data_IF_742417081105
#
_entry.id   IF_742417081105
#
_cell.length_a   1.000
_cell.length_b   1.000
_cell.length_c   1.000
_cell.angle_alpha   90.00
_cell.angle_beta   90.00
_cell.angle_gamma   90.00
#
_symmetry.space_group_name_H-M   'P 1'
#
loop_
_entity.id
_entity.type
_entity.pdbx_description
1 polymer ?
#
# COMPACT_ATOMS: atom_id res chain seq x y z
N UNK A 1 -12.74 -12.26 19.31
CA UNK A 1 -11.41 -11.34 19.18
C UNK A 1 -12.53 -10.76 17.69
N UNK A 2 -12.53 -9.22 18.37
CA UNK A 2 -13.45 -8.07 17.20
C UNK A 2 -13.11 -8.27 16.17
N UNK A 3 -13.60 -8.72 15.33
CA UNK A 3 -12.95 -8.28 13.54
C UNK A 3 -13.35 -7.06 13.25
N UNK A 4 -12.73 -6.21 12.41
CA UNK A 4 -13.13 -4.84 11.89
C UNK A 4 -12.91 -3.80 12.69
N UNK A 5 -11.83 -3.45 13.88
CA UNK A 5 -11.52 -2.56 14.68
C UNK A 5 -9.56 -2.16 13.48
N UNK A 6 -10.47 -1.10 13.09
CA UNK A 6 -8.88 0.15 12.18
C UNK A 6 -8.06 0.26 13.74
N UNK A 7 -6.69 -0.40 13.02
CA UNK A 7 -5.54 0.50 14.04
C UNK A 7 -5.53 1.88 13.96
N UNK A 8 -4.96 2.67 14.54
CA UNK A 8 -4.51 4.26 13.85
C UNK A 8 -4.18 4.20 12.39
N UNK A 9 -4.05 5.50 12.20
CA UNK A 9 -2.86 5.74 10.95
C UNK A 9 -1.25 5.58 11.15
N UNK A 10 -0.79 5.23 10.82
CA UNK A 10 0.83 4.78 10.62
C UNK A 10 1.24 5.73 9.99
N UNK A 11 2.40 6.11 10.01
CA UNK A 11 3.17 6.81 8.97
C UNK A 11 3.74 6.12 7.84
N UNK A 12 4.33 6.34 6.79
CA UNK A 12 5.14 5.71 5.60
C UNK A 12 5.98 4.75 6.12
N UNK A 13 7.16 5.80 6.69
CA UNK A 13 8.36 5.24 7.81
C UNK A 13 8.45 4.35 9.05
N UNK A 14 7.07 4.27 9.52
CA UNK A 14 6.81 3.21 10.14
C UNK A 14 6.80 1.65 9.87
N UNK A 15 6.06 1.78 8.22
CA UNK A 15 5.94 0.48 7.97
C UNK A 15 6.62 -0.14 7.02
N UNK A 16 7.45 1.06 5.93
CA UNK A 16 8.04 0.90 4.95
C UNK A 16 8.96 1.65 4.60
N UNK A 17 10.33 1.44 3.69
CA UNK A 17 12.01 2.49 3.24
C UNK A 17 10.90 2.64 2.18
N UNK A 18 11.72 3.80 1.83
CA UNK A 18 11.85 3.87 0.00
C UNK A 18 13.07 4.17 -0.34
N UNK A 19 13.41 3.27 -1.55
CA UNK A 19 15.04 3.05 -1.85
C UNK A 19 14.92 4.11 -3.01
N UNK A 20 14.00 3.89 -4.33
CA UNK A 20 13.93 5.07 -4.87
C UNK A 20 14.57 3.85 -6.31
N UNK A 21 15.57 3.04 -6.43
CA UNK A 21 16.18 2.07 -7.36
C UNK A 21 15.27 2.20 -8.24
N UNK A 22 14.71 2.75 -9.57
CA UNK A 22 14.23 2.59 -10.80
C UNK A 22 15.32 3.13 -11.67
N UNK A 23 15.67 2.43 -12.77
CA UNK A 23 15.92 2.94 -14.08
C UNK A 23 14.82 2.78 -15.16
N UNK A 24 15.21 4.00 -15.92
CA UNK A 24 13.52 4.08 -17.36
C UNK A 24 13.70 2.96 -17.76
N UNK A 25 14.88 2.24 -18.40
CA UNK A 25 14.91 1.02 -19.25
C UNK A 25 13.59 0.16 -18.47
N UNK A 26 12.97 0.12 -17.14
CA UNK A 26 12.13 -1.03 -17.28
C UNK A 26 12.48 -2.42 -16.67
N UNK A 27 13.64 -2.70 -17.24
CA UNK A 27 14.73 -3.86 -17.39
C UNK A 27 15.39 -4.32 -15.97
N UNK A 28 13.90 -5.27 -15.38
CA UNK A 28 14.91 -5.92 -14.05
C UNK A 28 16.40 -6.70 -14.77
N UNK A 29 17.47 -6.24 -13.72
CA UNK A 29 18.47 -6.18 -13.44
C UNK A 29 18.65 -7.12 -12.40
N UNK A 30 20.06 -7.88 -12.26
CA UNK A 30 20.33 -8.45 -10.75
C UNK A 30 21.77 -8.00 -10.59
N UNK A 31 22.38 -6.59 -11.28
CA UNK A 31 23.40 -5.92 -11.44
C UNK A 31 22.86 -4.66 -10.34
N UNK A 32 23.67 -4.54 -9.08
CA UNK A 32 23.46 -3.73 -8.29
C UNK A 32 23.90 -2.09 -9.49
N UNK A 33 23.24 -0.89 -9.47
CA UNK A 33 23.11 0.11 -10.19
C UNK A 33 23.21 1.40 -9.16
N UNK A 34 23.46 2.62 -9.29
CA UNK A 34 23.90 3.66 -8.21
C UNK A 34 22.80 4.55 -8.87
N UNK A 35 22.02 4.80 -8.46
CA UNK A 35 21.17 5.70 -9.12
C UNK A 35 20.51 6.85 -7.56
N UNK A 36 20.73 8.10 -8.20
CA UNK A 36 20.62 9.19 -7.24
C UNK A 36 21.32 8.44 -5.51
N UNK A 37 22.60 8.45 -6.17
CA UNK A 37 23.29 8.03 -4.46
C UNK A 37 23.20 7.49 -3.99
N UNK A 38 22.10 6.01 -4.22
CA UNK A 38 21.99 4.76 -3.86
C UNK A 38 22.47 3.76 -4.46
N UNK A 39 23.01 3.05 -3.97
CA UNK A 39 23.72 1.45 -4.87
C UNK A 39 22.25 0.54 -4.33
N UNK A 40 21.62 0.35 -5.63
CA UNK A 40 20.49 -1.05 -5.53
C UNK A 40 20.60 -1.81 -6.57
N UNK A 41 19.70 -2.53 -6.51
CA UNK A 41 19.42 -3.51 -8.08
C UNK A 41 18.14 -2.95 -8.44
N UNK A 42 18.01 -2.22 -9.54
CA UNK A 42 17.16 -1.62 -9.97
C UNK A 42 15.88 -2.81 -10.16
N UNK A 43 14.42 -1.59 -9.64
CA UNK A 43 12.99 -2.58 -9.41
C UNK A 43 12.70 -3.48 -8.59
N UNK A 44 13.88 -3.90 -7.53
CA UNK A 44 13.94 -4.53 -6.48
C UNK A 44 12.25 -4.18 -5.56
N UNK A 45 11.86 -5.36 -5.36
CA UNK A 45 10.51 -5.01 -4.59
C UNK A 45 9.96 -3.40 -4.57
N UNK A 46 10.12 -2.92 -6.02
CA UNK A 46 9.47 -2.01 -7.01
C UNK A 46 10.22 -0.77 -5.80
N UNK A 47 11.53 -0.75 -5.51
CA UNK A 47 12.39 0.18 -4.62
C UNK A 47 11.22 0.49 -3.26
N UNK A 48 10.37 -0.25 -2.92
CA UNK A 48 10.26 -0.66 -1.23
C UNK A 48 10.47 -1.51 -0.40
N UNK A 49 11.03 -1.11 0.44
CA UNK A 49 11.38 -2.73 1.71
C UNK A 49 9.88 -1.87 2.88
N UNK A 50 9.26 -3.53 3.19
CA UNK A 50 8.73 -3.84 4.28
C UNK A 50 9.71 -3.54 5.46
N UNK A 51 9.70 -2.64 6.80
CA UNK A 51 10.73 -2.78 7.47
C UNK A 51 10.76 -4.00 8.52
N UNK A 52 9.68 -4.44 8.50
CA UNK A 52 9.47 -5.74 9.63
C UNK A 52 10.30 -6.90 9.08
N UNK A 53 10.56 -7.04 7.58
CA UNK A 53 10.52 -8.46 7.10
C UNK A 53 12.67 -8.69 6.95
N UNK A 54 12.83 -9.30 7.88
CA UNK A 54 13.66 -9.90 8.05
C UNK A 54 14.95 -10.71 7.43
N UNK A 55 15.76 -10.84 6.54
CA UNK A 55 16.78 -11.29 5.91
C UNK A 55 16.18 -12.03 3.90
N UNK A 56 16.62 -13.20 3.71
CA UNK A 56 16.40 -13.67 2.87
C UNK A 56 17.12 -12.77 1.40
N UNK A 57 16.39 -13.79 -0.10
CA UNK A 57 16.63 -13.09 -1.08
C UNK A 57 16.04 -11.79 -1.29
N UNK A 58 15.78 -11.16 -0.80
CA UNK A 58 15.32 -10.03 -0.64
C UNK A 58 16.30 -8.79 -1.29
N UNK A 59 15.61 -7.79 -1.75
CA UNK A 59 16.68 -6.82 -2.81
C UNK A 59 16.81 -5.72 -1.55
N UNK A 60 16.90 -5.32 -0.23
CA UNK A 60 17.27 -4.27 0.48
C UNK A 60 17.53 -5.53 1.86
N UNK A 61 17.57 -6.84 1.76
CA UNK A 61 18.06 -7.13 3.28
C UNK A 61 19.19 -7.31 3.90
N UNK A 62 20.28 -6.85 3.05
CA UNK A 62 21.70 -6.24 3.48
C UNK A 62 21.96 -4.42 3.93
N UNK A 63 20.93 -3.90 3.57
CA UNK A 63 20.62 -2.36 4.11
C UNK A 63 20.25 -2.57 5.66
N UNK A 64 21.15 -1.42 6.39
CA UNK A 64 20.52 -1.32 7.37
C UNK A 64 19.43 -0.49 7.41
N UNK A 65 18.37 -0.61 8.13
CA UNK A 65 16.87 -0.13 8.48
C UNK A 65 17.67 1.03 8.73
N UNK A 66 16.86 2.08 8.30
CA UNK A 66 16.78 4.08 8.90
C UNK A 66 16.69 3.74 10.16
N UNK A 67 15.46 3.50 10.57
CA UNK A 67 15.26 3.66 11.82
C UNK A 67 14.91 1.88 12.35
N UNK A 68 15.93 1.79 13.67
CA UNK A 68 15.86 -0.01 14.09
C UNK A 68 14.32 0.11 14.33
N UNK A 69 13.81 -1.36 14.37
CA UNK A 69 12.21 -1.88 15.22
C UNK A 69 12.37 -1.49 16.64
N UNK A 70 13.52 -0.98 17.30
CA UNK A 70 13.48 -1.16 18.55
C UNK A 70 13.04 -0.02 19.05
N UNK A 71 13.42 1.18 18.05
CA UNK A 71 13.17 2.67 18.61
C UNK A 71 11.90 2.70 17.50
N UNK A 72 11.40 2.41 16.63
CA UNK A 72 10.52 2.78 15.64
C UNK A 72 9.65 1.14 15.06
N UNK A 73 8.87 0.59 16.04
CA UNK A 73 8.32 -0.70 15.75
C UNK A 73 7.93 -0.70 14.47
N UNK A 74 7.87 -1.81 13.42
CA UNK A 74 7.03 -2.28 12.04
C UNK A 74 5.81 -2.47 13.26
N UNK A 75 4.60 -1.71 12.85
CA UNK A 75 3.13 -2.30 12.53
C UNK A 75 2.56 -3.67 11.73
N UNK A 76 3.35 -4.14 10.58
CA UNK A 76 2.79 -4.86 10.12
C UNK A 76 4.14 -6.08 9.59
N UNK A 77 3.74 -6.83 9.97
CA UNK A 77 4.73 -8.27 9.94
C UNK A 77 4.57 -9.02 8.73
N UNK A 78 5.67 -9.58 8.19
CA UNK A 78 5.03 -10.70 7.12
C UNK A 78 4.22 -11.35 7.04
N UNK A 79 3.22 -12.19 6.15
CA UNK A 79 2.51 -12.79 6.28
C UNK A 79 1.22 -12.22 7.13
N UNK A 80 0.74 -10.87 7.36
CA UNK A 80 0.13 -10.52 8.04
C UNK A 80 -1.32 -10.05 6.84
N UNK A 81 -2.62 -11.05 7.68
CA UNK A 81 -3.34 -10.65 6.19
C UNK A 81 -4.51 -9.98 6.68
N UNK A 82 -5.39 -9.01 5.99
CA UNK A 82 -6.59 -8.62 6.31
C UNK A 82 -6.71 -7.67 5.55
N UNK A 83 -7.72 -6.61 6.13
CA UNK A 83 -7.72 -5.03 4.88
C UNK A 83 -6.79 -3.99 5.47
N UNK A 84 -6.90 -3.25 4.49
CA UNK A 84 -5.57 -1.95 4.57
C UNK A 84 -6.20 -0.69 3.89
N UNK A 85 -5.96 0.56 4.97
CA UNK A 85 -6.60 1.48 4.11
C UNK A 85 -5.20 2.23 3.71
N UNK A 86 -5.27 2.90 2.22
CA UNK A 86 -3.84 3.79 2.42
C UNK A 86 -4.95 5.16 2.00
N UNK A 87 -4.11 6.29 2.62
CA UNK A 87 -4.28 7.45 2.84
C UNK A 87 -2.80 8.47 2.09
N UNK A 88 -3.20 9.20 1.29
CA UNK A 88 -2.66 10.25 0.55
C UNK A 88 -2.74 11.30 0.71
N UNK A 89 -2.00 12.19 1.79
CA UNK A 89 -2.74 14.05 1.90
C UNK A 89 -1.55 14.88 1.43
N UNK A 90 -1.83 15.77 0.62
CA UNK A 90 -0.98 16.64 -0.24
C UNK A 90 -1.64 17.68 -0.39
N UNK A 91 -1.22 19.04 0.49
CA UNK A 91 -1.88 20.61 0.21
C UNK A 91 -3.47 20.54 0.72
N UNK A 92 -3.99 19.72 1.53
CA UNK A 92 -5.77 19.78 1.66
C UNK A 92 -6.50 19.30 1.14
N UNK A 93 -6.24 18.16 -0.11
CA UNK A 93 -6.14 17.41 -1.24
C UNK A 93 -5.80 15.77 -0.23
N UNK A 94 -7.07 15.17 -0.15
CA UNK A 94 -7.09 13.81 0.24
C UNK A 94 -7.13 12.56 -0.84
N UNK A 95 -6.65 11.48 -0.74
CA UNK A 95 -6.74 9.86 -1.79
C UNK A 95 -6.78 8.92 -0.86
N UNK A 96 -8.01 8.43 -1.14
CA UNK A 96 -7.81 7.28 -0.08
C UNK A 96 -8.19 5.83 -0.47
N UNK A 97 -7.49 4.80 -0.65
CA UNK A 97 -7.86 3.56 -1.36
C UNK A 97 -8.18 2.52 0.01
N UNK A 98 -9.22 1.31 0.00
CA UNK A 98 -8.86 0.48 0.50
C UNK A 98 -8.85 -0.63 0.17
N UNK A 99 -7.98 -1.51 0.35
CA UNK A 99 -8.21 -2.87 -0.45
C UNK A 99 -7.78 -4.20 0.66
N UNK A 100 -7.88 -5.34 0.48
CA UNK A 100 -7.38 -6.47 0.89
C UNK A 100 -6.02 -7.27 0.69
N UNK A 101 -5.38 -7.71 1.68
CA UNK A 101 -5.03 -9.31 0.95
C UNK A 101 -5.15 -10.36 0.57
N UNK A 102 -4.51 -10.87 -0.41
CA UNK A 102 -5.28 -12.51 -1.02
C UNK A 102 -4.79 -13.55 0.37
N UNK A 103 -5.84 -14.05 0.46
CA UNK A 103 -6.29 -15.00 1.30
C UNK A 103 -5.07 -16.22 1.09
N UNK A 104 -4.39 -16.69 0.51
CA UNK A 104 -3.91 -17.56 0.41
C UNK A 104 -2.14 -17.87 0.57
N UNK A 105 -1.97 -16.79 -0.62
CA UNK A 105 -0.36 -16.48 -1.16
C UNK A 105 0.21 -15.40 -0.27
N UNK A 106 -0.29 -13.82 -0.46
CA UNK A 106 0.36 -12.61 -0.21
C UNK A 106 -0.79 -12.48 1.36
N UNK A 107 0.25 -11.94 2.28
CA UNK A 107 0.11 -10.68 2.63
C UNK A 107 -0.24 -9.54 2.68
N UNK A 108 -1.13 -8.52 3.30
CA UNK A 108 -0.99 -7.04 3.62
C UNK A 108 -0.03 -6.21 2.45
N UNK A 109 1.10 -6.68 3.02
CA UNK A 109 2.09 -5.58 2.74
C UNK A 109 2.51 -6.04 0.90
N UNK A 110 2.12 -7.72 0.51
CA UNK A 110 2.45 -7.47 -0.78
C UNK A 110 1.70 -6.71 -2.15
N UNK A 111 0.60 -6.56 -1.32
CA UNK A 111 -0.75 -5.92 -2.27
C UNK A 111 -0.31 -4.31 -2.54
N UNK A 112 -0.28 -3.72 -0.58
CA UNK A 112 0.51 -2.42 -0.77
C UNK A 112 1.39 -2.32 -1.64
N UNK A 113 2.89 -3.17 -1.89
CA UNK A 113 3.65 -2.68 -2.86
C UNK A 113 2.77 -2.21 -4.12
N UNK A 114 1.78 -3.15 -4.95
CA UNK A 114 1.19 -2.62 -5.80
C UNK A 114 0.73 -1.25 -5.80
N UNK A 115 -0.15 -0.49 -4.62
CA UNK A 115 -0.40 0.22 -4.80
C UNK A 115 1.04 1.51 -4.81
N UNK A 116 1.78 1.33 -3.72
CA UNK A 116 2.73 2.27 -3.44
C UNK A 116 3.16 2.72 -5.19
N UNK A 117 3.79 1.72 -6.36
CA UNK A 117 4.32 1.64 -7.24
C UNK A 117 3.71 2.53 -8.40
N UNK A 118 2.04 2.47 -8.01
CA UNK A 118 0.70 3.29 -8.77
C UNK A 118 0.87 4.62 -7.95
N UNK A 119 1.62 4.67 -6.52
CA UNK A 119 1.12 6.17 -5.94
C UNK A 119 2.60 6.38 -7.09
N UNK A 120 3.70 5.74 -7.03
CA UNK A 120 5.07 7.04 -7.74
C UNK A 120 4.86 7.00 -8.64
N UNK A 121 4.04 6.63 -9.45
CA UNK A 121 4.14 7.13 -11.14
C UNK A 121 4.87 6.01 -11.50
N UNK A 122 5.31 5.02 -10.96
CA UNK A 122 6.68 4.00 -11.58
C UNK A 122 5.63 2.50 -11.88
N UNK A 123 4.70 2.36 -12.94
CA UNK A 123 3.82 1.32 -13.03
C UNK A 123 4.45 0.53 -14.56
N UNK A 124 4.48 1.72 -14.90
CA UNK A 124 5.14 1.32 -16.78
C UNK A 124 6.73 0.57 -16.86
N UNK A 125 7.53 0.89 -15.57
CA UNK A 125 8.42 0.04 -15.25
C UNK A 125 8.26 -1.26 -14.82
N UNK A 126 7.05 -1.31 -14.96
CA UNK A 126 6.60 -2.82 -13.90
C UNK A 126 5.66 -3.83 -14.64
N UNK A 127 5.21 -3.54 -16.06
CA UNK A 127 3.76 -3.70 -16.85
C UNK A 127 2.75 -3.77 -16.18
N UNK A 128 2.70 -2.81 -15.25
CA UNK A 128 1.63 -2.72 -14.64
C UNK A 128 0.74 -1.40 -14.99
N UNK A 129 -0.66 -2.30 -15.36
CA UNK A 129 -1.70 -0.65 -16.14
C UNK A 129 -2.05 0.57 -14.91
N UNK A 130 -2.23 1.49 -15.01
CA UNK A 130 -2.67 2.66 -14.64
C UNK A 130 -3.84 2.78 -14.68
N UNK A 131 -4.46 3.04 -13.26
CA UNK A 131 -6.07 2.94 -13.36
C UNK A 131 -6.55 4.46 -13.30
N UNK A 132 -7.50 5.20 -13.47
CA UNK A 132 -7.70 6.04 -14.30
C UNK A 132 -7.87 7.14 -13.00
N UNK A 133 -8.02 6.33 -12.00
CA UNK A 133 -7.95 7.36 -10.70
C UNK A 133 -6.68 7.52 -10.09
N UNK A 134 -5.66 6.64 -10.26
CA UNK A 134 -4.46 7.09 -9.81
C UNK A 134 -3.71 8.23 -11.27
N UNK A 135 -4.07 7.59 -12.37
CA UNK A 135 -3.87 9.12 -13.56
C UNK A 135 -3.90 10.33 -12.77
N UNK A 136 -5.15 10.15 -12.61
CA UNK A 136 -6.18 11.57 -12.24
C UNK A 136 -5.17 12.18 -11.11
N UNK A 137 -4.78 10.95 -9.63
CA UNK A 137 -3.93 11.36 -9.39
C UNK A 137 -2.75 12.07 -9.17
N UNK A 138 -1.66 11.24 -10.10
CA UNK A 138 -0.79 12.21 -10.85
C UNK A 138 -0.77 13.58 -11.54
N UNK A 139 -1.82 13.62 -12.26
CA UNK A 139 -2.50 14.94 -12.79
C UNK A 139 -2.35 16.41 -11.46
N UNK A 140 -3.12 15.45 -10.33
CA UNK A 140 -3.26 16.53 -9.58
C UNK A 140 -1.94 17.40 -8.96
N UNK A 141 -1.25 15.97 -8.25
CA UNK A 141 -0.26 15.80 -7.77
C UNK A 141 0.97 16.98 -8.46
N UNK A 142 1.59 15.97 -9.33
CA UNK A 142 2.27 16.86 -10.51
C UNK A 142 2.23 18.29 -11.19
N UNK A 143 0.93 18.79 -11.63
CA UNK A 143 0.57 20.07 -12.92
C UNK A 143 0.13 20.49 -11.33
N UNK A 144 -1.11 20.23 -10.90
CA UNK A 144 -1.81 20.99 -10.01
C UNK A 144 -1.10 21.28 -8.68
N UNK A 145 -0.32 20.76 -7.83
CA UNK A 145 0.45 21.19 -6.52
C UNK A 145 2.00 21.12 -6.76
N UNK A 146 2.26 21.22 -7.82
CA UNK A 146 4.01 20.65 -8.08
C UNK A 146 5.06 19.88 -7.19
N UNK A 147 4.19 18.74 -6.80
CA UNK A 147 4.59 17.67 -6.12
C UNK A 147 5.21 16.38 -6.73
N UNK A 148 6.39 15.61 -6.58
CA UNK A 148 7.02 14.99 -7.41
C UNK A 148 6.46 13.50 -6.21
N UNK A 149 5.55 12.97 -6.62
CA UNK A 149 5.10 11.43 -5.75
C UNK A 149 6.38 10.20 -5.59
N UNK A 150 7.18 10.19 -6.76
CA UNK A 150 8.42 9.49 -6.60
C UNK A 150 9.61 10.13 -5.86
N UNK A 151 9.21 10.29 -4.53
CA UNK A 151 10.11 10.60 -3.77
C UNK A 151 10.10 9.91 -2.40
N UNK A 152 11.48 9.81 -1.63
CA UNK A 152 11.20 9.47 -0.20
C UNK A 152 10.40 10.68 0.92
N UNK A 153 10.52 11.88 0.45
CA UNK A 153 9.95 12.93 1.52
C UNK A 153 8.38 13.12 0.90
N UNK A 154 8.16 12.37 0.03
CA UNK A 154 6.90 12.60 -0.15
C UNK A 154 6.03 11.09 0.02
N UNK A 155 6.59 10.12 0.20
CA UNK A 155 5.92 9.19 1.21
C UNK A 155 5.74 9.07 2.30
N UNK A 156 7.00 9.77 3.02
CA UNK A 156 6.97 9.90 4.37
C UNK A 156 5.99 10.93 5.30
N UNK A 157 5.86 11.88 4.15
CA UNK A 157 5.15 13.39 4.50
C UNK A 157 3.34 13.16 4.28
N UNK A 158 2.98 12.58 3.32
CA UNK A 158 2.24 12.44 2.56
C UNK A 158 1.60 10.85 2.55
N UNK A 159 2.37 9.90 2.70
CA UNK A 159 1.34 8.58 2.68
C UNK A 159 0.98 7.83 3.94
N UNK A 160 0.22 7.39 4.72
CA UNK A 160 -0.34 6.87 5.55
C UNK A 160 -1.17 5.37 5.42
N UNK A 161 -1.12 4.62 6.28
CA UNK A 161 -1.57 3.43 6.42
C UNK A 161 -2.43 2.90 7.64
N UNK A 162 -3.61 2.51 7.38
CA UNK A 162 -4.15 2.00 8.62
C UNK A 162 -4.59 0.55 8.20
N UNK A 163 -4.56 -0.35 9.22
CA UNK A 163 -4.94 -1.92 9.12
C UNK A 163 -6.09 -2.36 9.86
N UNK A 164 -6.75 -3.41 9.37
CA UNK A 164 -7.77 -4.74 10.11
C UNK A 164 -6.79 -5.90 10.14
N UNK A 165 -6.51 -6.06 11.07
CA UNK A 165 -5.68 -7.64 10.71
C UNK A 165 -6.55 -8.88 11.07
N UNK A 166 -6.30 -9.72 10.37
CA UNK A 166 -7.22 -11.24 10.55
C UNK A 166 -6.20 -12.12 11.09
N UNK A 167 -6.56 -13.03 11.65
CA UNK A 167 -5.69 -13.93 12.62
C UNK A 167 -5.84 -15.31 11.53
N UNK A 168 -4.67 -15.47 11.22
CA UNK A 168 -4.39 -16.70 10.20
C UNK A 168 -4.54 -17.96 11.39
N UNK A 169 -4.89 -18.12 12.31
CA UNK A 169 -4.68 -19.20 13.29
C UNK A 169 -6.33 -19.55 13.79
N UNK A 170 -7.16 -18.86 13.01
CA UNK A 170 -8.64 -18.44 13.51
C UNK A 170 -8.97 -19.09 12.10
N UNK A 171 -10.61 -20.75 12.40
CA UNK A 171 -10.57 -21.64 11.33
C UNK A 171 -11.55 -20.90 10.51
N UNK A 172 -12.05 -19.90 10.67
CA UNK A 172 -12.95 -18.87 10.12
C UNK A 172 -11.69 -17.54 9.40
N UNK A 173 -10.68 -17.65 9.10
CA UNK A 173 -9.70 -16.65 8.68
C UNK A 173 -9.99 -16.41 6.81
N UNK A 174 -10.19 -17.01 5.88
CA UNK A 174 -10.91 -17.50 5.14
C UNK A 174 -11.87 -16.33 4.68
N UNK A 175 -12.92 -17.20 5.26
CA UNK A 175 -14.52 -15.66 5.31
C UNK A 175 -13.70 -14.40 6.04
N UNK A 176 -13.23 -14.40 6.51
CA UNK A 176 -13.22 -12.61 6.99
C UNK A 176 -12.33 -12.26 6.14
N UNK A 177 -11.42 -12.80 5.89
CA UNK A 177 -10.69 -12.04 4.50
C UNK A 177 -11.52 -11.88 3.01
N UNK A 178 -12.30 -12.87 3.36
CA UNK A 178 -13.25 -12.45 2.06
C UNK A 178 -14.12 -11.33 2.13
N UNK A 179 -15.07 -11.25 3.44
CA UNK A 179 -15.38 -9.67 3.58
C UNK A 179 -15.67 -8.93 4.27
N UNK A 180 -14.01 -8.89 4.58
CA UNK A 180 -13.84 -7.24 5.09
C UNK A 180 -13.05 -6.55 4.58
N UNK A 181 -12.96 -6.41 2.73
CA UNK A 181 -13.20 -5.52 2.29
C UNK A 181 -14.11 -4.34 1.31
N UNK A 182 -15.78 -5.76 1.61
CA UNK A 182 -16.33 -5.10 1.43
C UNK A 182 -17.54 -4.29 2.81
N UNK A 183 -17.28 -5.18 3.98
CA UNK A 183 -17.23 -4.37 5.34
C UNK A 183 -16.52 -2.79 5.30
N UNK A 184 -15.55 -2.88 5.38
CA UNK A 184 -14.28 -1.58 5.18
C UNK A 184 -15.07 -0.37 4.19
N UNK A 185 -15.29 -1.04 2.81
CA UNK A 185 -15.93 -0.08 2.01
C UNK A 185 -17.23 0.58 2.27
N UNK A 186 -18.25 0.09 3.10
CA UNK A 186 -19.20 -0.35 3.29
C UNK A 186 -19.17 0.92 4.58
N UNK A 187 -18.55 0.56 5.88
CA UNK A 187 -18.12 1.74 7.07
C UNK A 187 -17.62 2.67 6.30
N UNK A 188 -16.60 2.87 5.06
CA UNK A 188 -16.21 4.04 4.60
C UNK A 188 -17.31 4.86 4.10
N UNK A 189 -18.04 4.54 3.35
CA UNK A 189 -19.06 5.24 2.83
C UNK A 189 -20.46 5.73 3.33
N UNK A 190 -20.39 4.69 4.76
CA UNK A 190 -21.47 5.31 5.85
C UNK A 190 -20.85 6.42 6.32
N UNK A 191 -19.30 6.42 7.15
CA UNK A 191 -19.21 7.69 7.60
C UNK A 191 -18.92 8.77 6.72
N UNK A 192 -18.07 8.85 5.45
CA UNK A 192 -17.57 9.76 4.43
C UNK A 192 -18.41 10.22 3.37
N UNK A 193 -19.83 9.30 3.16
CA UNK A 193 -20.91 9.91 2.32
C UNK A 193 -20.20 8.92 0.94
N UNK A 194 -19.51 8.70 1.03
CA UNK A 194 -19.02 8.23 -0.54
C UNK A 194 -17.96 7.07 -0.71
N UNK A 195 -17.49 6.62 -1.40
CA UNK A 195 -16.25 5.16 -1.70
C UNK A 195 -15.11 6.33 -1.53
N UNK A 196 -14.02 5.24 -1.14
CA UNK A 196 -12.70 6.23 -1.37
C UNK A 196 -12.10 6.29 -3.20
N UNK A 197 -11.95 7.34 -2.96
CA UNK A 197 -11.76 7.93 -4.04
C UNK A 197 -10.53 7.42 -5.45
N UNK A 198 -10.04 6.62 -4.55
CA UNK A 198 -8.73 5.49 -5.71
C UNK A 198 -9.10 4.37 -6.20
N UNK A 199 -10.20 4.00 -5.28
CA UNK A 199 -11.10 2.58 -5.93
C UNK A 199 -11.73 2.92 -7.18
N UNK A 200 -11.50 2.43 -7.88
CA UNK A 200 -11.93 2.26 -9.53
C UNK A 200 -13.30 1.35 -9.53
N UNK A 201 -13.51 0.92 -8.28
CA UNK A 201 -15.05 0.04 -8.74
C UNK A 201 -15.57 0.13 -7.31
N UNK A 202 -17.13 0.16 -7.53
CA UNK A 202 -17.63 -0.02 -6.69
C UNK A 202 -17.57 -1.36 -6.13
N UNK A 203 -16.84 -1.99 -5.83
CA UNK A 203 -16.64 -3.06 -5.52
C UNK A 203 -17.68 -4.39 -4.56
N UNK A 204 -19.05 -3.36 -4.68
CA UNK A 204 -20.05 -4.15 -4.11
C UNK A 204 -21.08 -4.96 -5.37
N UNK A 205 -20.04 -4.88 -6.46
CA UNK A 205 -20.15 -6.04 -7.31
C UNK A 205 -20.79 -7.16 -7.32
N UNK A 206 -21.83 -7.75 -6.59
CA UNK A 206 -22.69 -8.97 -6.15
C UNK A 206 -23.20 -8.62 -4.76
N UNK A 207 -23.55 -7.14 -3.58
CA UNK A 207 -24.74 -6.73 -2.87
C UNK A 207 -26.00 -6.65 -3.74
N UNK A 208 -26.09 -6.56 -5.31
CA UNK A 208 -27.45 -6.02 -5.63
C UNK A 208 -28.20 -7.91 -5.18
N UNK A 209 -28.60 -7.69 -3.84
CA UNK A 209 -29.36 -8.96 -3.11
C UNK A 209 -29.53 -8.55 -1.60
N UNK A 210 -28.91 -7.27 -1.45
CA UNK A 210 -29.41 -6.94 0.18
C UNK A 210 -30.62 -5.83 0.15
N UNK A 211 -31.56 -5.90 -0.05
CA UNK A 211 -32.21 -5.46 0.07
C UNK A 211 -32.51 -5.40 1.77
N UNK A 212 -32.58 -4.34 2.36
CA UNK A 212 -32.90 -3.73 3.15
C UNK A 212 -32.52 -4.36 4.88
N UNK A 213 -31.92 -4.07 5.71
CA UNK A 213 -32.15 -4.05 7.26
C UNK A 213 -33.31 -3.46 7.60
N UNK A 214 -34.70 -3.48 7.71
CA UNK A 214 -35.51 -3.04 8.73
C UNK A 214 -34.32 -3.04 10.09
#
# INVERSE_FOLDING_TARGET
MTIGVWSRFYHFEEVFEYHGVFDESGKSSRTPKMINGITGVPHSHNGFRLRSVKGGRLSYSKLPLKNSLDHLPCPLADGEIGCYLIRVNALGRQWDYIGKSRELAHGIWHRLLDHLIKIAGTEDANFNSSTSKFSQMHTDLRLELNIDPNSANFFNDHVKFAFVKVDRSSAEYREHVSKIEGMALAFYKEKLGDFPNLNTTNETKGLDGFSQLT
#
